data_IF_313023257406
#
_entry.id   IF_313023257406
#
_cell.length_a   1.000
_cell.length_b   1.000
_cell.length_c   1.000
_cell.angle_alpha   90.00
_cell.angle_beta   90.00
_cell.angle_gamma   90.00
#
_symmetry.space_group_name_H-M   'P 1'
#
loop_
_entity.id
_entity.type
_entity.pdbx_description
1 polymer ?
#
# COMPACT_ATOMS: atom_id res chain seq x y z
N UNK A 1 -26.65 9.10 -4.72
CA UNK A 1 -27.18 7.85 -3.76
C UNK A 1 -27.59 8.17 -2.59
N UNK A 2 -28.40 7.39 -1.34
CA UNK A 2 -28.42 7.90 -0.14
C UNK A 2 -27.21 7.42 0.62
N UNK A 3 -26.40 8.25 1.20
CA UNK A 3 -25.25 8.53 2.43
C UNK A 3 -25.44 7.30 3.04
N UNK A 4 -24.22 6.57 2.84
CA UNK A 4 -23.85 5.30 4.22
C UNK A 4 -24.52 5.57 5.72
N UNK A 5 -24.98 5.05 6.32
CA UNK A 5 -25.80 5.19 7.78
C UNK A 5 -24.36 4.56 8.29
N UNK A 6 -23.88 5.17 9.32
CA UNK A 6 -22.37 4.18 10.04
C UNK A 6 -22.96 4.35 11.69
N UNK A 7 -23.25 3.00 11.94
CA UNK A 7 -23.21 3.51 14.06
C UNK A 7 -21.69 2.82 14.49
N UNK A 8 -21.37 3.08 15.12
CA UNK A 8 -19.81 2.69 16.51
C UNK A 8 -20.23 2.12 17.57
N UNK A 9 -19.62 1.19 17.79
CA UNK A 9 -19.57 0.80 18.81
C UNK A 9 -18.17 0.32 19.14
N UNK A 10 -17.51 -0.01 20.41
CA UNK A 10 -16.21 -0.41 21.88
C UNK A 10 -16.65 -0.99 22.34
N UNK A 11 -15.33 -1.98 22.48
CA UNK A 11 -15.27 -3.28 23.60
C UNK A 11 -13.83 -3.01 24.06
N UNK A 12 -13.71 -2.38 25.06
CA UNK A 12 -12.38 -2.07 25.42
C UNK A 12 -11.95 -0.89 24.34
N UNK A 13 -10.64 -1.94 23.81
CA UNK A 13 -9.44 -0.96 22.80
C UNK A 13 -10.30 -1.63 21.43
N UNK A 14 -11.43 -2.30 21.25
CA UNK A 14 -11.57 -3.00 20.27
C UNK A 14 -12.99 -2.30 19.65
N UNK A 15 -13.18 -1.64 18.22
CA UNK A 15 -14.19 -0.74 17.81
C UNK A 15 -14.84 -2.00 16.77
N UNK A 16 -15.90 -1.70 16.82
CA UNK A 16 -16.66 -2.07 15.30
C UNK A 16 -17.99 -0.66 14.60
N UNK A 17 -18.39 -1.36 13.81
CA UNK A 17 -19.29 -0.79 12.95
C UNK A 17 -20.35 -1.61 12.43
N UNK A 18 -21.62 -1.07 12.08
CA UNK A 18 -22.69 -1.29 11.50
C UNK A 18 -22.64 -0.60 10.51
N UNK A 19 -22.84 -0.71 9.06
CA UNK A 19 -23.12 -0.07 8.12
C UNK A 19 -24.97 -0.17 7.68
N UNK A 20 -25.77 0.38 7.81
CA UNK A 20 -26.74 0.61 6.70
C UNK A 20 -28.04 -0.97 7.32
N UNK A 21 -27.38 -1.07 8.79
CA UNK A 21 -28.55 -1.95 9.61
C UNK A 21 -27.52 -3.24 8.84
N UNK A 22 -26.69 -3.75 8.67
CA UNK A 22 -25.77 -4.65 7.79
C UNK A 22 -25.61 -5.42 9.50
N UNK A 23 -24.81 -6.42 9.06
CA UNK A 23 -23.51 -7.18 10.11
C UNK A 23 -22.78 -6.09 10.76
N UNK A 24 -22.25 -6.26 12.44
CA UNK A 24 -21.62 -5.61 12.77
C UNK A 24 -20.07 -6.32 12.31
N UNK A 25 -18.86 -5.71 12.33
CA UNK A 25 -17.49 -5.60 12.07
C UNK A 25 -16.76 -5.27 12.43
N UNK A 26 -15.28 -5.27 12.36
CA UNK A 26 -14.45 -4.86 13.16
C UNK A 26 -14.08 -3.82 12.15
N UNK A 27 -13.47 -2.51 13.33
CA UNK A 27 -12.62 -1.52 12.30
C UNK A 27 -11.26 -1.37 12.53
N UNK A 28 -11.00 -1.96 13.53
CA UNK A 28 -9.54 -2.47 14.58
C UNK A 28 -9.66 -2.36 15.73
N UNK A 29 -8.55 -2.03 16.30
CA UNK A 29 -8.21 -1.62 17.57
C UNK A 29 -7.53 -0.16 17.77
N UNK A 30 -7.64 -0.05 18.94
CA UNK A 30 -7.24 1.39 19.53
C UNK A 30 -5.68 1.14 20.30
N UNK A 31 -4.90 1.89 19.36
CA UNK A 31 -3.41 1.81 19.71
C UNK A 31 -2.78 3.23 19.44
N UNK A 32 -1.25 3.07 20.28
CA UNK A 32 -0.56 4.49 20.82
C UNK A 32 0.61 4.72 19.92
N UNK A 33 1.05 5.67 19.37
CA UNK A 33 2.42 5.56 18.64
C UNK A 33 2.81 7.26 18.80
N UNK A 34 3.92 7.31 19.22
CA UNK A 34 4.50 8.59 19.89
C UNK A 34 3.43 9.28 20.56
N UNK A 35 2.91 10.50 20.91
CA UNK A 35 1.45 11.12 21.32
C UNK A 35 0.67 10.83 20.13
N UNK A 36 0.39 10.32 19.67
CA UNK A 36 -0.87 9.73 18.38
C UNK A 36 -1.54 8.74 18.87
N UNK A 37 -2.89 8.70 18.84
CA UNK A 37 -3.50 7.88 19.29
C UNK A 37 -4.62 7.19 17.65
N UNK A 38 -4.76 6.34 17.58
CA UNK A 38 -5.61 6.19 16.48
C UNK A 38 -5.90 4.48 16.29
N UNK A 39 -6.10 4.19 14.96
CA UNK A 39 -6.82 2.62 15.42
C UNK A 39 -5.77 2.12 13.89
N UNK A 40 -5.87 1.02 14.32
CA UNK A 40 -5.13 -0.65 13.65
C UNK A 40 -5.67 -1.65 13.53
N UNK A 41 -5.71 -1.72 12.18
CA UNK A 41 -6.84 -2.93 11.55
C UNK A 41 -5.97 -4.02 10.20
N UNK A 42 -5.60 -5.05 10.74
CA UNK A 42 -4.50 -5.85 10.48
C UNK A 42 -5.34 -6.72 9.52
N UNK A 43 -7.08 -6.79 9.23
CA UNK A 43 -7.74 -7.65 8.71
C UNK A 43 -7.76 -9.11 9.27
N UNK A 44 -8.47 -9.49 9.28
CA UNK A 44 -9.10 -11.41 9.96
C UNK A 44 -8.69 -12.46 9.04
N UNK A 45 -9.18 -13.47 9.20
CA UNK A 45 -8.89 -14.57 8.46
C UNK A 45 -9.90 -14.67 7.18
N UNK A 46 -11.45 -13.72 7.32
CA UNK A 46 -11.89 -13.88 6.33
C UNK A 46 -11.85 -12.63 5.70
N UNK A 47 -11.10 -11.39 6.03
CA UNK A 47 -10.54 -10.53 5.25
C UNK A 47 -10.09 -11.04 3.78
N UNK A 48 -10.87 -10.06 2.76
CA UNK A 48 -10.40 -9.91 1.02
C UNK A 48 -8.32 -9.35 1.59
N UNK A 49 -7.64 -10.87 0.59
CA UNK A 49 -6.22 -10.60 0.26
C UNK A 49 -5.92 -10.84 -0.95
N UNK A 50 -4.77 -10.33 -1.60
CA UNK A 50 -4.57 -9.77 -2.76
C UNK A 50 -3.91 -11.26 -3.38
N UNK A 51 -4.70 -11.54 -4.03
CA UNK A 51 -3.90 -13.24 -4.79
C UNK A 51 -3.42 -12.52 -6.37
N UNK A 52 -2.31 -12.87 -6.50
CA UNK A 52 -1.76 -12.32 -8.18
C UNK A 52 -2.29 -13.29 -8.94
N UNK A 53 -2.55 -14.37 -8.89
CA UNK A 53 -3.60 -15.32 -9.79
C UNK A 53 -4.62 -14.51 -10.62
N UNK A 54 -5.33 -14.08 -9.62
CA UNK A 54 -6.70 -13.01 -10.19
C UNK A 54 -6.09 -12.10 -10.94
N UNK A 55 -5.11 -11.25 -11.09
CA UNK A 55 -4.53 -10.27 -11.63
C UNK A 55 -3.48 -10.54 -12.69
N UNK A 56 -2.69 -11.74 -13.02
CA UNK A 56 -2.00 -11.95 -13.95
C UNK A 56 -2.12 -12.32 -15.36
N UNK A 57 -3.65 -12.22 -15.59
CA UNK A 57 -4.76 -12.23 -17.41
C UNK A 57 -3.84 -10.46 -17.76
N UNK A 58 -4.16 -9.18 -16.58
CA UNK A 58 -4.15 -7.99 -17.49
C UNK A 58 -2.90 -7.63 -16.83
N UNK A 59 -1.51 -8.29 -15.92
CA UNK A 59 -0.63 -7.25 -15.15
C UNK A 59 0.67 -8.41 -15.57
N UNK A 60 0.39 -9.66 -16.00
CA UNK A 60 1.35 -10.51 -16.11
C UNK A 60 2.04 -10.46 -14.99
N UNK A 61 3.91 -10.33 -15.23
CA UNK A 61 4.43 -10.75 -13.93
C UNK A 61 4.61 -9.71 -12.76
N UNK A 62 3.97 -8.03 -12.75
CA UNK A 62 4.05 -7.00 -12.19
C UNK A 62 3.16 -7.99 -11.23
N UNK A 63 1.63 -8.65 -11.09
CA UNK A 63 1.07 -9.04 -10.44
C UNK A 63 1.45 -9.95 -9.45
N UNK A 64 2.93 -10.68 -10.09
CA UNK A 64 3.25 -11.47 -8.73
C UNK A 64 4.31 -11.20 -8.23
N UNK A 65 4.95 -9.84 -8.95
CA UNK A 65 6.36 -8.67 -8.48
C UNK A 65 5.92 -8.16 -7.13
N UNK A 66 4.47 -7.73 -7.09
CA UNK A 66 3.68 -6.99 -5.77
C UNK A 66 4.33 -7.81 -4.72
N UNK A 67 4.12 -8.98 -4.55
CA UNK A 67 3.73 -10.31 -3.33
C UNK A 67 4.56 -10.07 -2.22
N UNK A 68 5.62 -9.68 -2.64
CA UNK A 68 7.05 -9.46 -1.20
C UNK A 68 6.58 -8.44 -0.96
N UNK A 69 6.80 -7.30 -1.25
CA UNK A 69 5.73 -6.08 -0.29
C UNK A 69 4.89 -6.84 0.00
N UNK A 70 3.57 -6.63 -0.74
CA UNK A 70 2.25 -7.10 -0.22
C UNK A 70 2.31 -7.60 1.50
N UNK A 71 3.64 -8.57 0.84
CA UNK A 71 2.95 -9.94 2.60
C UNK A 71 3.58 -9.60 3.62
N UNK A 72 5.06 -8.00 3.01
CA UNK A 72 5.57 -7.61 4.66
C UNK A 72 4.56 -6.35 4.99
N UNK A 73 3.80 -5.58 3.88
CA UNK A 73 3.45 -4.61 4.77
C UNK A 73 1.98 -4.50 5.46
N UNK A 74 1.24 -5.62 4.69
CA UNK A 74 -0.30 -6.44 5.57
C UNK A 74 -0.69 -7.91 5.07
N UNK A 75 0.33 -8.43 5.33
CA UNK A 75 -0.19 -9.77 4.57
C UNK A 75 -1.27 -9.84 3.40
N UNK A 76 -1.11 -9.02 2.36
CA UNK A 76 -1.78 -8.48 1.27
C UNK A 76 -3.28 -8.12 1.74
N UNK A 77 -3.43 -7.81 2.89
CA UNK A 77 -4.94 -7.31 3.11
C UNK A 77 -5.63 -6.01 2.30
N UNK A 78 -6.27 -6.08 1.94
CA UNK A 78 -6.99 -4.98 1.09
C UNK A 78 -7.79 -4.25 1.86
N UNK A 79 -8.56 -4.14 3.27
CA UNK A 79 -8.88 -3.33 4.33
C UNK A 79 -7.79 -3.03 5.43
N UNK A 80 -6.34 -3.23 5.20
CA UNK A 80 -5.61 -2.92 6.05
C UNK A 80 -5.59 -1.39 6.32
N UNK A 81 -5.78 -1.14 7.73
CA UNK A 81 -5.54 0.41 7.55
C UNK A 81 -4.62 1.02 9.26
N UNK A 82 -4.37 1.78 8.73
CA UNK A 82 -3.77 2.96 10.13
C UNK A 82 -4.23 4.07 10.08
N UNK A 83 -4.50 4.75 11.35
CA UNK A 83 -4.49 5.92 11.52
C UNK A 83 -3.80 6.96 12.89
N UNK A 84 -2.48 6.04 13.22
CA UNK A 84 -2.08 6.55 13.72
C UNK A 84 -0.37 7.01 14.00
N UNK A 85 -0.11 6.42 13.33
CA UNK A 85 1.47 7.48 12.58
C UNK A 85 1.70 8.01 12.21
N UNK A 86 2.78 8.79 11.85
CA UNK A 86 2.90 10.02 11.18
C UNK A 86 2.45 9.79 10.11
N UNK A 87 2.03 9.20 8.94
CA UNK A 87 1.30 9.56 7.80
C UNK A 87 -0.45 9.65 7.99
N UNK A 88 -0.92 9.71 9.24
CA UNK A 88 -2.38 9.71 9.70
C UNK A 88 -3.11 9.12 9.64
N UNK A 89 -2.96 8.32 8.43
CA UNK A 89 -3.72 7.63 7.61
C UNK A 89 -2.78 6.54 6.39
N UNK A 90 -2.82 5.21 6.71
CA UNK A 90 -2.17 4.21 5.40
C UNK A 90 -3.47 3.39 5.71
N UNK A 91 -3.68 3.29 3.77
CA UNK A 91 -4.93 1.70 3.91
C UNK A 91 -4.51 1.11 2.59
N UNK A 92 -5.09 0.27 2.74
CA UNK A 92 -4.65 -0.84 1.30
C UNK A 92 -3.64 -2.44 1.49
N UNK A 93 -3.16 -2.90 0.58
CA UNK A 93 -2.17 -4.02 0.59
C UNK A 93 -0.72 -4.07 0.81
N UNK A 94 -0.97 -2.62 0.13
CA UNK A 94 0.59 -2.12 -0.14
C UNK A 94 0.52 -0.70 0.82
N UNK A 95 -0.23 -0.43 2.32
CA UNK A 95 -0.29 0.24 2.82
C UNK A 95 -0.57 1.74 2.06
N UNK A 96 -0.71 2.29 1.46
CA UNK A 96 -0.69 3.12 0.86
C UNK A 96 -1.07 4.74 1.79
N UNK A 97 0.27 5.73 1.96
CA UNK A 97 0.68 6.59 2.80
C UNK A 97 -0.08 7.78 1.97
N UNK A 98 -1.06 8.25 3.32
CA UNK A 98 -2.21 9.67 3.02
C UNK A 98 -0.91 11.03 2.58
N UNK A 99 0.54 11.08 3.69
CA UNK A 99 1.46 12.03 3.50
C UNK A 99 2.17 12.39 2.49
N UNK A 100 2.30 11.39 1.36
CA UNK A 100 2.97 11.83 0.32
C UNK A 100 2.07 12.57 -0.89
N UNK A 101 2.65 13.29 -1.27
CA UNK A 101 1.69 14.18 -2.48
C UNK A 101 2.03 13.73 -3.23
N UNK A 102 1.10 13.40 -4.39
CA UNK A 102 0.83 12.82 -5.25
C UNK A 102 1.46 10.72 -5.30
N UNK A 103 0.88 10.65 -4.42
CA UNK A 103 1.62 9.48 -3.75
C UNK A 103 0.60 8.05 -4.37
N UNK A 104 0.38 7.17 -3.60
CA UNK A 104 -0.44 5.84 -4.08
C UNK A 104 -1.47 6.28 -3.12
N UNK A 105 -1.98 7.13 -2.01
CA UNK A 105 -3.10 6.89 -1.48
C UNK A 105 -3.46 8.23 -2.25
N UNK A 106 -3.20 9.39 -2.42
CA UNK A 106 -3.87 10.42 -3.24
C UNK A 106 -4.20 10.21 -4.89
N UNK A 107 -3.35 9.34 -5.58
CA UNK A 107 -4.09 8.36 -6.80
C UNK A 107 -5.19 7.68 -6.53
N UNK A 108 -4.74 6.84 -5.42
CA UNK A 108 -6.18 5.80 -5.24
C UNK A 108 -7.78 6.64 -5.18
N UNK A 109 -7.04 7.33 -4.20
CA UNK A 109 -8.09 8.14 -3.47
C UNK A 109 -9.09 9.17 -4.90
N UNK A 110 -8.06 9.84 -5.61
CA UNK A 110 -8.97 10.42 -6.78
C UNK A 110 -9.70 9.72 -7.84
N UNK A 111 -9.50 7.87 -8.16
CA UNK A 111 -9.64 7.27 -8.92
C UNK A 111 -11.00 6.73 -8.31
N UNK A 112 -10.81 6.05 -6.57
CA UNK A 112 -12.25 5.49 -5.92
C UNK A 112 -13.16 6.81 -5.87
N UNK A 113 -12.86 7.66 -5.75
CA UNK A 113 -14.19 8.90 -5.72
C UNK A 113 -14.68 9.18 -7.50
N UNK A 114 -14.20 8.86 -8.04
CA UNK A 114 -15.32 8.85 -9.40
C UNK A 114 -15.79 7.39 -9.93
N UNK A 115 -15.88 6.46 -8.50
CA UNK A 115 -16.78 5.51 -8.75
C UNK A 115 -17.95 5.52 -9.01
N UNK A 116 -19.12 5.04 -9.52
CA UNK A 116 -20.24 5.07 -9.19
C UNK A 116 -20.75 5.82 -7.31
N UNK A 117 -20.50 4.39 -6.83
CA UNK A 117 -20.44 4.50 -5.35
C UNK A 117 -19.62 5.71 -4.43
N UNK A 118 -19.21 6.15 -4.72
CA UNK A 118 -18.51 7.41 -4.39
C UNK A 118 -19.45 8.07 -3.18
N UNK A 119 -20.76 8.40 -3.82
CA UNK A 119 -20.98 9.89 -3.41
C UNK A 119 -21.73 9.33 -2.04
N UNK A 120 -22.28 7.65 -2.47
CA UNK A 120 -22.79 7.23 -1.03
C UNK A 120 -21.63 6.69 0.08
N UNK A 121 -20.72 6.46 -0.04
CA UNK A 121 -19.62 6.02 0.94
C UNK A 121 -19.03 7.12 1.40
N UNK A 122 -18.92 8.49 0.94
CA UNK A 122 -18.21 9.43 0.63
C UNK A 122 -18.50 11.08 0.10
N UNK A 123 -20.51 11.32 0.81
CA UNK A 123 -20.49 12.21 0.42
C UNK A 123 -20.18 13.75 0.19
N UNK A 124 -19.59 13.87 1.46
CA UNK A 124 -18.84 15.23 1.64
C UNK A 124 -17.32 15.23 0.89
N UNK A 125 -16.60 14.09 -0.13
CA UNK A 125 -15.73 14.36 -0.74
C UNK A 125 -15.96 14.39 -2.35
N UNK A 126 -14.92 15.23 -3.21
CA UNK A 126 -15.26 15.10 -4.33
C UNK A 126 -14.07 15.39 -5.21
N UNK A 127 -14.08 14.77 -6.52
CA UNK A 127 -12.58 15.34 -7.29
C UNK A 127 -13.12 16.65 -8.12
N UNK A 128 -12.40 17.91 -7.94
CA UNK A 128 -12.93 18.10 -8.95
C UNK A 128 -11.14 19.38 -9.53
N UNK A 129 -10.82 19.58 -10.58
CA UNK A 129 -10.05 19.92 -11.26
C UNK A 129 -8.65 18.65 -10.97
N UNK A 130 -9.22 18.08 -10.64
CA UNK A 130 -8.02 16.83 -10.80
C UNK A 130 -7.63 16.31 -8.94
N UNK A 131 -8.39 17.18 -8.45
CA UNK A 131 -7.50 17.59 -6.72
C UNK A 131 -9.25 16.96 -6.01
N UNK A 132 -8.68 16.32 -4.91
CA UNK A 132 -9.53 15.76 -3.90
C UNK A 132 -10.19 16.96 -2.87
N UNK A 133 -11.28 17.54 -3.13
CA UNK A 133 -11.67 18.45 -1.97
C UNK A 133 -13.05 17.71 -1.05
N UNK A 134 -12.98 18.16 -0.01
CA UNK A 134 -14.04 18.55 1.19
C UNK A 134 -15.29 19.18 0.91
N UNK A 135 -16.83 19.15 0.67
CA UNK A 135 -17.76 20.20 0.44
C UNK A 135 -18.46 20.17 2.11
N UNK A 136 -17.91 21.46 2.31
CA UNK A 136 -18.12 22.04 3.62
C UNK A 136 -19.40 23.38 3.51
N UNK A 137 -20.39 23.33 3.50
CA UNK A 137 -21.17 24.52 3.99
C UNK A 137 -21.17 25.13 2.83
N UNK A 138 -21.32 24.44 1.27
CA UNK A 138 -21.09 25.04 0.33
C UNK A 138 -19.76 25.41 -0.23
N UNK A 139 -18.81 25.44 0.56
CA UNK A 139 -17.40 25.44 0.08
C UNK A 139 -16.86 24.63 0.01
N UNK A 140 -15.58 24.36 -1.29
CA UNK A 140 -15.23 23.32 -1.62
C UNK A 140 -13.71 23.80 -1.41
N UNK A 141 -12.94 22.57 -0.13
CA UNK A 141 -12.05 22.75 0.18
C UNK A 141 -10.90 21.84 0.06
N UNK A 142 -9.72 22.74 -0.70
CA UNK A 142 -9.02 21.21 -1.64
C UNK A 142 -8.25 20.61 -0.10
N UNK A 143 -8.19 19.11 -0.28
CA UNK A 143 -7.21 18.44 0.81
C UNK A 143 -5.85 18.33 0.49
N UNK A 144 -5.45 18.27 -0.92
CA UNK A 144 -4.10 18.01 -1.35
C UNK A 144 -4.04 18.89 -2.53
N UNK A 145 -1.96 18.93 -2.42
CA UNK A 145 -1.88 20.00 -3.92
C UNK A 145 -0.92 19.10 -4.06
N UNK A 146 0.23 19.69 -5.26
CA UNK A 146 1.43 19.05 -5.29
C UNK A 146 2.66 18.70 -4.38
N UNK A 147 2.30 19.58 -3.16
CA UNK A 147 3.34 19.37 -2.13
C UNK A 147 3.22 19.57 -1.34
N UNK A 148 1.62 19.32 -0.75
CA UNK A 148 0.91 19.60 0.49
C UNK A 148 -0.41 18.08 0.76
N UNK A 149 -0.10 17.45 1.66
CA UNK A 149 -1.79 16.49 1.77
C UNK A 149 -2.19 16.46 3.22
N UNK A 150 -2.00 17.76 3.83
CA UNK A 150 -2.38 18.18 5.27
C UNK A 150 -3.95 17.54 5.48
N UNK A 151 -4.67 18.41 4.27
CA UNK A 151 -6.11 18.19 4.83
C UNK A 151 -6.86 17.25 4.71
N UNK A 152 -5.93 16.11 3.41
CA UNK A 152 -6.35 14.54 3.58
C UNK A 152 -5.84 13.60 4.67
N UNK A 153 -4.68 14.28 5.01
CA UNK A 153 -4.75 13.14 6.64
C UNK A 153 -5.58 13.71 7.61
N UNK A 154 -5.70 14.95 7.48
CA UNK A 154 -6.83 15.61 8.63
C UNK A 154 -8.16 15.50 8.35
N UNK A 155 -8.55 15.20 7.08
CA UNK A 155 -10.09 14.37 6.75
C UNK A 155 -10.00 12.70 7.56
N UNK A 156 -8.89 12.49 7.39
CA UNK A 156 -8.91 10.77 7.79
C UNK A 156 -8.85 11.05 9.35
N UNK A 157 -7.76 11.27 10.08
CA UNK A 157 -7.13 11.48 11.16
C UNK A 157 -7.46 12.72 11.83
N UNK A 158 -8.38 13.35 12.30
CA UNK A 158 -9.34 15.23 12.87
C UNK A 158 -8.04 15.66 13.60
N UNK A 159 -8.15 14.92 14.59
CA UNK A 159 -7.22 14.95 16.18
C UNK A 159 -6.18 13.74 16.36
N UNK A 160 -4.79 13.61 16.07
CA UNK A 160 -4.19 12.66 16.34
C UNK A 160 -3.79 12.23 17.85
N UNK A 161 -4.39 13.49 18.66
CA UNK A 161 -4.40 13.31 20.50
C UNK A 161 -5.40 12.26 21.19
N UNK A 162 -6.42 12.02 20.11
CA UNK A 162 -7.70 11.55 20.44
C UNK A 162 -8.29 10.68 19.05
N UNK A 163 -9.12 9.77 19.59
CA UNK A 163 -9.65 8.46 18.92
C UNK A 163 -11.39 9.15 18.51
N UNK A 164 -11.32 10.25 17.55
CA UNK A 164 -12.28 10.38 17.24
C UNK A 164 -13.77 9.55 16.97
N UNK A 165 -15.16 9.83 16.43
CA UNK A 165 -16.22 9.30 15.99
C UNK A 165 -15.90 9.43 14.77
N UNK A 166 -15.59 10.50 13.90
CA UNK A 166 -15.37 10.89 12.64
C UNK A 166 -14.17 9.84 12.38
N UNK A 167 -13.38 9.76 12.58
CA UNK A 167 -12.26 9.11 12.19
C UNK A 167 -12.63 7.05 12.04
N UNK A 168 -13.56 6.50 13.51
CA UNK A 168 -14.07 5.63 13.31
C UNK A 168 -15.09 5.79 11.90
N UNK A 169 -15.42 6.19 11.47
CA UNK A 169 -16.81 6.09 10.86
C UNK A 169 -15.96 6.42 8.88
N UNK A 170 -15.06 6.88 9.22
CA UNK A 170 -14.26 6.96 8.12
C UNK A 170 -13.80 5.40 7.75
N UNK A 171 -12.56 5.59 8.66
CA UNK A 171 -12.23 4.07 8.72
C UNK A 171 -13.43 3.00 8.62
N UNK A 172 -14.26 2.74 9.42
CA UNK A 172 -15.44 1.88 8.24
C UNK A 172 -16.03 1.91 7.32
N UNK A 173 -16.27 2.83 6.72
CA UNK A 173 -16.33 3.49 5.62
C UNK A 173 -15.08 2.69 4.53
N UNK A 174 -14.23 2.97 4.38
CA UNK A 174 -12.83 2.41 3.55
C UNK A 174 -12.96 0.77 4.11
N UNK A 175 -13.12 0.31 5.16
CA UNK A 175 -12.65 -1.20 5.47
C UNK A 175 -13.97 -1.90 4.70
N UNK A 176 -15.37 -1.57 4.83
CA UNK A 176 -16.61 -2.10 4.11
C UNK A 176 -16.62 -1.82 2.77
N UNK A 177 -16.56 -0.63 1.90
CA UNK A 177 -16.39 -0.60 0.92
C UNK A 177 -15.23 -1.39 -0.03
N UNK A 178 -14.20 -2.13 0.63
CA UNK A 178 -12.89 -2.73 -0.02
C UNK A 178 -13.10 -4.28 0.38
N UNK A 179 -14.27 -4.27 1.41
CA UNK A 179 -14.09 -5.49 1.28
C UNK A 179 -15.61 -6.64 0.76
N UNK A 180 -15.84 -5.56 0.70
CA UNK A 180 -17.87 -5.89 -0.14
C UNK A 180 -17.33 -5.46 -2.11
N UNK A 181 -16.55 -4.60 -2.28
CA UNK A 181 -16.66 -4.12 -3.67
C UNK A 181 -15.22 -4.71 -4.48
N UNK A 182 -15.46 -5.68 -5.73
CA UNK A 182 -14.24 -5.80 -6.44
C UNK A 182 -13.80 -4.73 -6.91
N UNK A 183 -14.46 -3.97 -7.41
CA UNK A 183 -14.22 -2.50 -8.50
C UNK A 183 -12.66 -1.97 -7.33
N UNK A 184 -13.09 -1.81 -6.07
CA UNK A 184 -12.65 -0.99 -5.30
C UNK A 184 -11.05 -2.00 -4.52
N UNK A 185 -10.59 -3.35 -4.62
CA UNK A 185 -10.22 -3.79 -4.70
C UNK A 185 -8.84 -3.97 -5.86
N UNK A 186 -9.72 -4.06 -7.28
CA UNK A 186 -8.91 -4.01 -8.51
C UNK A 186 -8.14 -1.93 -8.51
N UNK A 187 -9.09 -1.88 -8.50
CA UNK A 187 -8.35 -0.37 -8.35
C UNK A 187 -6.80 -0.04 -7.46
N UNK A 188 -7.50 -0.35 -6.20
CA UNK A 188 -5.74 -0.30 -5.09
C UNK A 188 -4.77 -1.50 -6.31
N UNK A 189 -4.97 -2.53 -7.00
CA UNK A 189 -3.84 -3.40 -7.60
C UNK A 189 -3.53 -2.51 -8.79
N UNK A 190 -4.31 -1.70 -9.53
CA UNK A 190 -4.05 -0.86 -10.68
C UNK A 190 -2.88 0.04 -10.65
N UNK A 191 -3.75 0.81 -8.96
CA UNK A 191 -2.63 2.07 -8.79
C UNK A 191 -1.17 1.35 -8.07
N UNK A 192 -1.14 0.10 -7.39
CA UNK A 192 0.32 -0.26 -6.93
C UNK A 192 1.17 -1.08 -7.77
N UNK A 193 1.05 -1.48 -9.41
CA UNK A 193 1.40 -1.82 -10.53
C UNK A 193 1.72 -0.46 -10.75
N UNK A 194 0.75 0.18 -11.20
CA UNK A 194 1.24 1.78 -11.66
C UNK A 194 2.59 2.13 -11.40
N UNK A 195 2.60 2.13 -9.79
CA UNK A 195 3.29 3.07 -8.82
C UNK A 195 4.65 2.35 -9.11
N UNK A 196 4.75 1.06 -8.95
CA UNK A 196 5.77 -0.67 -9.21
C UNK A 196 6.85 0.08 -10.15
N UNK A 197 5.70 -0.12 -11.52
CA UNK A 197 6.30 -0.15 -12.47
C UNK A 197 7.15 1.46 -12.51
N UNK A 198 6.71 2.56 -12.36
CA UNK A 198 6.60 4.00 -12.69
C UNK A 198 8.44 3.79 -11.58
N UNK A 199 8.38 3.35 -10.37
CA UNK A 199 9.04 2.97 -9.61
C UNK A 199 10.60 2.68 -9.58
N UNK A 200 10.15 1.68 -10.52
CA UNK A 200 10.86 0.50 -10.82
C UNK A 200 12.17 0.74 -11.95
N UNK A 201 11.82 1.37 -12.85
CA UNK A 201 12.40 2.09 -13.79
C UNK A 201 13.80 3.36 -13.22
N UNK A 202 12.68 3.80 -12.40
CA UNK A 202 13.59 5.12 -11.65
C UNK A 202 15.06 4.81 -10.56
N UNK A 203 14.36 3.20 -10.51
CA UNK A 203 15.42 2.39 -9.24
C UNK A 203 16.86 1.95 -10.03
N UNK A 204 16.19 1.36 -11.14
CA UNK A 204 17.15 0.74 -12.19
C UNK A 204 18.13 1.75 -12.68
N UNK A 205 17.82 2.70 -13.29
CA UNK A 205 18.85 3.99 -13.45
C UNK A 205 19.81 4.48 -12.19
N UNK A 206 19.00 4.24 -10.94
CA UNK A 206 19.50 5.07 -10.14
C UNK A 206 20.57 3.81 -9.59
N UNK A 207 20.54 2.58 -9.10
CA UNK A 207 20.96 1.99 -8.38
C UNK A 207 21.32 0.54 -9.80
N UNK A 208 21.60 1.21 -10.94
CA UNK A 208 22.26 0.39 -12.22
C UNK A 208 21.44 -0.93 -12.09
N UNK A 209 20.03 -1.23 -12.39
CA UNK A 209 20.05 -2.52 -12.18
C UNK A 209 19.13 -2.82 -13.17
N UNK A 210 19.51 -2.57 -14.45
CA UNK A 210 19.37 -2.80 -15.63
C UNK A 210 20.40 -4.32 -15.84
N UNK A 211 19.34 -5.45 -16.20
CA UNK A 211 19.81 -7.02 -16.51
C UNK A 211 19.98 -7.78 -14.81
N UNK A 212 19.41 -6.72 -13.81
CA UNK A 212 19.33 -7.73 -12.63
C UNK A 212 18.20 -8.55 -12.44
N UNK A 213 18.22 -9.53 -11.19
CA UNK A 213 17.25 -10.45 -11.35
C UNK A 213 16.11 -10.05 -10.51
N UNK A 214 14.95 -10.32 -11.26
CA UNK A 214 13.30 -9.90 -10.13
C UNK A 214 13.57 -9.96 -8.51
N UNK A 215 14.38 -10.79 -8.42
CA UNK A 215 13.99 -11.03 -6.84
C UNK A 215 15.23 -9.83 -6.21
N UNK A 216 16.33 -9.40 -7.06
CA UNK A 216 17.15 -8.51 -6.49
C UNK A 216 16.11 -7.20 -6.47
N UNK A 217 15.50 -6.71 -7.67
CA UNK A 217 14.67 -5.76 -8.01
C UNK A 217 13.34 -5.48 -7.14
N UNK A 218 12.83 -6.94 -6.52
CA UNK A 218 12.10 -6.65 -5.36
C UNK A 218 12.59 -6.42 -4.30
N UNK A 219 13.59 -6.66 -4.05
CA UNK A 219 14.33 -6.71 -2.32
C UNK A 219 14.58 -4.76 -2.46
N UNK A 220 14.89 -3.88 -3.74
CA UNK A 220 15.33 -3.04 -3.97
C UNK A 220 14.15 -2.13 -3.81
N UNK A 221 12.85 -2.61 -4.08
CA UNK A 221 11.84 -1.76 -4.17
C UNK A 221 10.88 -2.05 -3.07
N UNK A 222 11.19 -2.99 -2.54
CA UNK A 222 10.43 -3.28 -1.23
C UNK A 222 11.22 -1.75 0.04
N UNK A 223 12.56 -1.69 -0.21
CA UNK A 223 13.35 -0.62 0.42
C UNK A 223 12.82 0.29 0.21
N UNK A 224 12.21 0.23 -0.91
CA UNK A 224 12.17 2.09 -1.12
C UNK A 224 10.88 2.43 -0.47
N UNK A 225 10.15 1.56 -0.87
CA UNK A 225 8.51 1.46 -0.71
C UNK A 225 8.48 1.62 1.23
N UNK A 226 9.05 0.76 1.77
CA UNK A 226 8.80 1.19 3.16
C UNK A 226 9.51 2.13 4.02
N UNK A 227 10.95 2.41 3.47
CA UNK A 227 11.94 3.47 3.04
C UNK A 227 12.75 3.28 4.70
N UNK A 228 13.30 1.87 4.61
CA UNK A 228 14.26 1.12 5.20
C UNK A 228 15.76 1.27 5.25
N UNK A 229 16.26 2.24 4.27
CA UNK A 229 17.13 2.59 4.13
C UNK A 229 17.38 3.51 3.07
N UNK A 230 18.64 4.51 3.27
CA UNK A 230 18.83 5.73 1.97
C UNK A 230 19.72 4.73 1.35
N UNK A 231 20.05 5.90 0.07
CA UNK A 231 20.65 5.25 -1.65
C UNK A 231 21.95 4.65 -0.98
N UNK A 232 22.82 5.29 -0.34
CA UNK A 232 24.22 5.34 -0.18
C UNK A 232 24.35 4.14 -0.16
N UNK A 233 23.54 3.64 1.11
CA UNK A 233 23.29 2.30 1.37
C UNK A 233 22.99 1.14 0.68
N UNK A 234 22.06 1.50 -0.24
CA UNK A 234 21.70 0.25 -1.27
C UNK A 234 23.12 0.03 -2.23
N UNK A 235 23.31 1.73 -2.62
CA UNK A 235 24.58 1.13 -3.27
C UNK A 235 25.56 0.61 -2.91
N UNK A 236 26.35 0.64 -1.73
CA UNK A 236 26.87 -0.09 -0.89
C UNK A 236 26.54 -1.71 -1.02
N UNK A 237 25.14 -1.89 -0.69
CA UNK A 237 25.06 -3.29 -1.01
C UNK A 237 24.79 -3.86 -2.40
N UNK A 238 24.85 -3.21 -3.29
CA UNK A 238 24.64 -3.64 -4.84
C UNK A 238 26.22 -3.54 -5.11
N UNK A 239 27.18 -2.95 -4.38
CA UNK A 239 28.65 -3.03 -4.74
C UNK A 239 29.05 -4.43 -4.82
N UNK A 240 28.45 -5.38 -4.65
CA UNK A 240 29.01 -7.19 -4.97
C UNK A 240 29.93 -7.37 -5.95
N UNK A 241 30.24 -6.67 -7.04
CA UNK A 241 31.45 -6.92 -7.95
C UNK A 241 30.59 -8.00 -9.21
N UNK A 242 29.44 -7.97 -8.78
CA UNK A 242 28.52 -8.80 -10.62
C UNK A 242 27.64 -10.15 -9.48
N UNK A 243 27.87 -10.32 -8.31
CA UNK A 243 27.64 -11.40 -7.30
C UNK A 243 26.17 -10.92 -6.85
N UNK A 244 25.14 -11.81 -7.30
CA UNK A 244 23.85 -11.08 -6.84
C UNK A 244 23.71 -12.15 -5.75
N UNK A 245 23.82 -13.44 -5.25
CA UNK A 245 23.84 -13.78 -4.11
C UNK A 245 24.28 -12.74 -2.90
N UNK A 246 24.95 -12.53 -3.30
CA UNK A 246 26.12 -11.60 -2.33
C UNK A 246 25.22 -10.00 -2.25
N UNK A 247 24.93 -9.79 -3.17
CA UNK A 247 23.91 -8.64 -3.08
C UNK A 247 22.78 -8.36 -2.26
N UNK A 248 22.02 -9.61 -2.48
CA UNK A 248 21.12 -10.63 -1.93
C UNK A 248 21.15 -9.96 -0.22
N UNK A 249 22.25 -10.86 -0.24
CA UNK A 249 22.69 -10.90 1.27
C UNK A 249 22.79 -9.70 2.05
N UNK A 250 23.18 -8.88 1.59
CA UNK A 250 24.19 -7.08 1.94
C UNK A 250 22.27 -6.30 2.14
N UNK A 251 21.51 -6.57 0.89
CA UNK A 251 20.34 -5.50 1.01
C UNK A 251 19.61 -6.17 2.11
N UNK A 252 19.54 -7.81 1.98
CA UNK A 252 18.21 -7.92 3.46
C UNK A 252 18.42 -7.64 4.53
N UNK A 253 19.90 -7.06 5.06
CA UNK A 253 20.29 -6.73 5.90
C UNK A 253 20.24 -5.07 6.42
N UNK A 254 19.78 -4.95 4.97
CA UNK A 254 19.55 -3.42 5.45
C UNK A 254 18.17 -2.86 6.32
N UNK A 255 18.01 -2.30 7.51
CA UNK A 255 16.86 -2.04 8.40
C UNK A 255 16.73 -2.77 9.65
N UNK A 256 18.03 -3.52 9.56
CA UNK A 256 17.30 -5.01 10.88
C UNK A 256 17.26 -4.58 11.75
N UNK A 257 18.05 -3.79 12.70
CA UNK A 257 18.32 -2.93 13.35
C UNK A 257 16.67 -2.26 14.15
N UNK A 258 15.90 -2.19 12.75
CA UNK A 258 14.53 -0.98 13.01
C UNK A 258 13.54 -2.09 12.75
N UNK A 259 13.59 -3.08 11.88
CA UNK A 259 12.70 -3.87 11.46
C UNK A 259 12.81 -5.17 11.33
N UNK A 260 13.62 -6.08 12.50
CA UNK A 260 14.01 -7.29 12.41
C UNK A 260 13.11 -8.60 11.74
N UNK A 261 11.66 -8.39 12.07
CA UNK A 261 11.15 -9.69 11.32
C UNK A 261 10.83 -9.50 9.77
N UNK A 262 10.84 -7.94 8.99
CA UNK A 262 10.38 -7.60 7.44
C UNK A 262 11.18 -8.79 6.51
N UNK A 263 12.70 -8.78 6.86
CA UNK A 263 13.63 -9.07 5.76
C UNK A 263 13.64 -10.61 6.02
N UNK A 264 13.23 -11.34 7.31
CA UNK A 264 13.37 -12.72 7.02
C UNK A 264 11.72 -12.94 6.46
N UNK A 265 10.62 -12.25 6.20
CA UNK A 265 9.85 -12.48 5.77
C UNK A 265 9.35 -12.27 4.57
N UNK A 266 10.33 -11.50 3.69
CA UNK A 266 10.36 -10.83 2.53
C UNK A 266 11.09 -12.04 1.98
N UNK A 267 12.31 -12.36 2.90
CA UNK A 267 12.94 -13.31 1.89
C UNK A 267 12.45 -15.06 2.21
N UNK A 268 11.85 -14.98 2.65
CA UNK A 268 10.79 -16.58 2.97
C UNK A 268 9.75 -16.41 1.79
N UNK A 269 9.01 -14.95 1.46
CA UNK A 269 8.35 -15.47 0.54
C UNK A 269 8.89 -15.24 -0.96
N UNK A 270 10.26 -14.44 -0.81
CA UNK A 270 11.04 -14.76 -2.19
C UNK A 270 11.48 -16.31 -2.30
N UNK A 271 11.59 -16.70 -1.55
CA UNK A 271 12.43 -18.49 -1.80
C UNK A 271 11.24 -18.84 -2.18
N UNK A 272 9.88 -19.03 -1.43
CA UNK A 272 8.69 -19.27 -1.98
C UNK A 272 8.32 -19.43 -2.91
N UNK A 273 8.46 -18.02 -3.87
CA UNK A 273 8.01 -17.92 -5.25
C UNK A 273 9.11 -17.91 -6.04
N UNK A 274 10.42 -18.28 -5.57
CA UNK A 274 11.52 -18.70 -6.57
C UNK A 274 11.37 -20.75 -5.98
N UNK A 275 11.07 -21.21 -5.56
CA UNK A 275 10.76 -22.03 -5.62
C UNK A 275 9.40 -22.86 -6.38
N UNK A 276 8.01 -22.24 -6.43
CA UNK A 276 7.44 -22.00 -6.88
C UNK A 276 7.68 -21.72 -8.55
N UNK A 277 8.82 -21.01 -8.75
CA UNK A 277 9.15 -21.38 -10.55
C UNK A 277 9.01 -19.91 -10.94
N UNK A 278 8.12 -18.53 -10.04
CA UNK A 278 7.79 -16.95 -10.75
C UNK A 278 8.30 -16.32 -10.27
N UNK A 279 9.46 -16.48 -9.33
CA UNK A 279 10.53 -15.78 -9.12
C UNK A 279 11.87 -16.15 -9.79
N UNK A 280 13.26 -15.62 -10.31
CA UNK A 280 14.16 -16.54 -9.82
C UNK A 280 14.46 -16.84 -12.42
N UNK A 281 13.18 -15.86 -12.59
CA UNK A 281 14.19 -16.41 -14.24
C UNK A 281 13.36 -15.52 -14.99
N UNK A 282 13.56 -13.91 -14.14
CA UNK A 282 13.63 -12.41 -15.14
C UNK A 282 14.95 -11.61 -15.16
N UNK A 283 14.95 -11.05 -15.72
CA UNK A 283 15.88 -9.90 -15.57
C UNK A 283 15.21 -8.40 -15.71
N UNK A 284 15.30 -7.40 -15.09
CA UNK A 284 14.72 -5.77 -15.55
C UNK A 284 15.39 -5.34 -16.37
N UNK A 285 14.88 -5.37 -17.84
CA UNK A 285 15.52 -4.47 -18.93
C UNK A 285 15.21 -3.22 -18.37
N UNK A 286 16.02 -2.40 -18.27
CA UNK A 286 15.85 -0.85 -18.58
C UNK A 286 15.40 -0.18 -20.09
N UNK A 287 15.67 -0.59 -21.12
CA UNK A 287 14.94 -0.28 -22.63
C UNK A 287 13.72 -0.01 -22.43
N UNK A 288 13.01 -1.06 -22.05
CA UNK A 288 11.78 -1.83 -22.07
C UNK A 288 10.96 -1.27 -21.00
N UNK A 289 11.60 -0.80 -19.55
CA UNK A 289 11.37 -0.61 -18.10
C UNK A 289 10.51 -1.97 -18.09
N UNK A 290 10.69 -3.70 -18.36
CA UNK A 290 9.65 -4.28 -18.10
C UNK A 290 11.08 -5.45 -17.54
N UNK A 291 10.12 -6.77 -16.66
CA UNK A 291 10.93 -7.78 -16.63
C UNK A 291 10.99 -8.69 -17.99
N UNK A 292 12.14 -9.56 -18.17
CA UNK A 292 12.66 -9.81 -19.75
C UNK A 292 12.89 -11.63 -19.52
N UNK A 293 11.83 -12.51 -19.56
CA UNK A 293 12.62 -14.30 -19.22
C UNK A 293 14.18 -14.20 -19.87
N UNK A 294 14.74 -14.67 -18.29
CA UNK A 294 16.27 -15.43 -19.05
C UNK A 294 15.70 -16.22 -20.55
N UNK A 295 16.52 -16.15 -21.37
CA UNK A 295 17.33 -17.06 -22.38
C UNK A 295 17.56 -18.63 -21.62
N UNK A 296 16.74 -19.37 -22.28
CA UNK A 296 17.18 -20.86 -21.57
C UNK A 296 18.76 -21.47 -21.67
N UNK A 297 19.83 -20.47 -22.56
CA UNK A 297 20.92 -20.28 -23.10
C UNK A 297 21.97 -19.78 -21.95
N UNK A 298 21.45 -19.26 -20.15
CA UNK A 298 21.83 -18.66 -19.27
C UNK A 298 21.85 -19.72 -18.06
N UNK A 299 20.97 -20.55 -18.24
CA UNK A 299 20.77 -21.45 -16.96
C UNK A 299 22.31 -22.29 -16.22
#
# INVERSE_FOLDING_TARGET
>A
MAAKNVKISATGKNHHAVLDDGPAFAIGKEVKYGDNIGLQHLGNSTSKRYSPEEHREEYGFWADFLVPTATCESGGCYSCLNTYDTALFTFGFLQFAAHVPNGDCILYFRRLLALPQAESYFPDLIVKEGRIHHRQGGIMLPLETDDDTSGFQRYFNPDPALLSDEERRRAALCIHWCENDPEVRDLQVAVGIALFKKNMKLYAQKYSLDQAPDSICAIVADIRHQGRAKSDAILQALDAKGRWDVARTNLLRLGLDKYPGRPQQLEATLRRLEDEGIFGRRVYDLASADFQLLSDDVR
#
